data_IF_262210467006
#
_entry.id   IF_262210467006
#
_cell.length_a   1.000
_cell.length_b   1.000
_cell.length_c   1.000
_cell.angle_alpha   90.00
_cell.angle_beta   90.00
_cell.angle_gamma   90.00
#
_symmetry.space_group_name_H-M   'P 1'
#
loop_
_entity.id
_entity.type
_entity.pdbx_description
1 polymer ?
#
# COMPACT_ATOMS: atom_id res chain seq x y z
N UNK A 1 -1.34 11.27 16.42
CA UNK A 1 -1.91 12.23 15.44
C UNK A 1 -1.36 13.02 14.41
N UNK A 2 -1.72 12.16 13.21
CA UNK A 2 -0.92 12.48 12.50
C UNK A 2 -1.66 13.90 11.57
N UNK A 3 -0.80 14.64 10.92
CA UNK A 3 -0.88 15.86 10.62
C UNK A 3 -1.24 15.97 8.82
N UNK A 4 -1.34 14.56 8.54
CA UNK A 4 -0.90 13.81 7.27
C UNK A 4 -2.16 13.19 6.57
N UNK A 5 -2.42 13.74 4.86
CA UNK A 5 -3.98 12.69 5.22
C UNK A 5 -3.85 11.31 4.48
N UNK A 6 -3.53 10.52 5.74
CA UNK A 6 -3.72 9.15 6.01
C UNK A 6 -5.06 8.14 5.72
N UNK A 7 -5.16 7.52 5.06
CA UNK A 7 -6.45 6.60 4.92
C UNK A 7 -6.71 5.08 4.95
N UNK A 8 -7.29 4.68 5.38
CA UNK A 8 -7.24 3.47 5.51
C UNK A 8 -8.23 2.36 4.30
N UNK A 9 -7.55 1.98 2.95
CA UNK A 9 -8.38 0.85 2.91
C UNK A 9 -8.51 -0.38 2.87
N UNK A 10 -9.58 -0.79 3.03
CA UNK A 10 -10.01 -1.85 4.04
C UNK A 10 -10.14 -2.63 2.54
N UNK A 11 -9.29 -4.10 3.05
CA UNK A 11 -9.18 -5.54 1.91
C UNK A 11 -9.87 -6.61 2.57
N UNK A 12 -11.05 -6.97 2.42
CA UNK A 12 -11.49 -8.35 3.22
C UNK A 12 -11.21 -9.57 1.93
N UNK A 13 -11.25 -10.84 3.00
CA UNK A 13 -11.65 -12.42 2.22
C UNK A 13 -12.48 -12.17 1.85
N UNK A 14 -12.47 -13.34 1.03
CA UNK A 14 -13.42 -14.58 0.11
C UNK A 14 -14.78 -15.14 0.69
N UNK A 15 -14.54 -15.92 1.69
CA UNK A 15 -15.54 -16.50 2.25
C UNK A 15 -17.14 -16.02 2.26
N UNK A 16 -16.81 -14.77 2.97
CA UNK A 16 -18.09 -13.90 3.11
C UNK A 16 -18.33 -12.74 1.98
N UNK A 17 -16.96 -12.50 1.34
CA UNK A 17 -17.04 -11.23 0.37
C UNK A 17 -18.37 -11.99 -0.98
N UNK A 18 -18.18 -13.06 -1.51
CA UNK A 18 -19.14 -13.64 -2.39
C UNK A 18 -19.98 -13.78 -2.10
N UNK A 19 -20.27 -14.44 -0.51
CA UNK A 19 -21.89 -14.29 0.29
C UNK A 19 -22.66 -13.12 -0.17
N UNK A 20 -21.98 -12.14 0.71
CA UNK A 20 -22.54 -10.80 0.40
C UNK A 20 -22.27 -10.39 -0.47
N UNK A 21 -22.00 -10.19 -1.37
CA UNK A 21 -21.91 -9.89 -3.00
C UNK A 21 -20.86 -8.36 -2.92
N UNK A 22 -19.60 -8.80 -2.02
CA UNK A 22 -18.59 -7.77 -2.55
C UNK A 22 -18.22 -8.38 -4.17
N UNK A 23 -17.88 -7.16 -4.91
CA UNK A 23 -17.16 -7.23 -6.09
C UNK A 23 -15.43 -7.01 -6.06
N UNK A 24 -14.78 -8.16 -6.68
CA UNK A 24 -13.38 -8.16 -6.39
C UNK A 24 -12.87 -7.62 -8.11
N UNK A 25 -14.05 -7.33 -8.55
CA UNK A 25 -13.27 -6.65 -10.40
C UNK A 25 -13.38 -5.41 -10.49
N UNK A 26 -14.81 -4.42 -10.55
CA UNK A 26 -14.67 -3.14 -10.61
C UNK A 26 -14.04 -2.81 -9.09
N UNK A 27 -13.05 -3.33 -8.05
CA UNK A 27 -13.29 -2.94 -6.67
C UNK A 27 -13.65 -1.68 -5.86
N UNK A 28 -12.58 -0.92 -6.75
CA UNK A 28 -13.05 0.62 -6.35
C UNK A 28 -13.97 1.32 -7.41
N UNK A 29 -14.08 1.02 -8.38
CA UNK A 29 -15.33 1.63 -9.07
C UNK A 29 -16.22 2.05 -8.41
N UNK A 30 -16.87 3.26 -9.30
CA UNK A 30 -18.21 3.50 -8.57
C UNK A 30 -19.32 2.63 -9.31
N UNK A 31 -20.73 2.73 -8.75
CA UNK A 31 -21.98 2.28 -9.51
C UNK A 31 -22.81 1.70 -8.45
N UNK A 32 -23.83 0.67 -9.06
CA UNK A 32 -24.61 -0.13 -8.56
C UNK A 32 -23.77 -1.56 -8.26
N UNK A 33 -22.97 -1.85 -9.18
CA UNK A 33 -22.00 -3.10 -9.25
C UNK A 33 -21.18 -3.04 -7.94
N UNK A 34 -20.51 -2.12 -7.63
CA UNK A 34 -20.29 -1.74 -6.10
C UNK A 34 -20.74 -1.47 -4.84
N UNK A 35 -22.02 -1.59 -4.91
CA UNK A 35 -22.99 -1.15 -3.72
C UNK A 35 -22.44 -1.61 -2.64
N UNK A 36 -22.07 -2.99 -2.43
CA UNK A 36 -21.56 -3.71 -1.32
C UNK A 36 -20.63 -3.03 -0.90
N UNK A 37 -19.47 -3.14 -1.83
CA UNK A 37 -18.14 -2.60 -1.76
C UNK A 37 -17.98 -0.85 -0.82
N UNK A 38 -19.30 -0.01 -1.28
CA UNK A 38 -19.30 1.06 -0.93
C UNK A 38 -20.55 0.94 0.31
N UNK A 39 -21.39 0.17 0.70
CA UNK A 39 -22.15 0.27 2.32
C UNK A 39 -21.03 -0.30 3.18
N UNK A 40 -20.15 -1.43 2.81
CA UNK A 40 -19.34 -1.77 4.13
C UNK A 40 -17.90 -0.41 3.67
N UNK A 41 -17.93 0.04 3.32
CA UNK A 41 -16.39 0.88 3.24
C UNK A 41 -17.18 2.25 4.46
N UNK A 42 -18.77 2.50 3.85
CA UNK A 42 -19.34 3.50 4.66
C UNK A 42 -19.74 3.29 5.66
N UNK A 43 -20.10 2.16 6.50
CA UNK A 43 -20.17 1.21 7.79
C UNK A 43 -18.88 1.88 8.57
N UNK A 44 -18.29 1.36 7.79
CA UNK A 44 -16.83 1.68 8.64
C UNK A 44 -16.07 2.92 8.95
N UNK A 45 -16.44 3.82 8.00
CA UNK A 45 -16.55 5.05 7.73
C UNK A 45 -17.36 6.18 8.98
N UNK A 46 -18.22 5.15 9.44
CA UNK A 46 -19.80 5.39 10.23
C UNK A 46 -19.24 5.42 11.87
N UNK A 47 -18.26 4.21 11.68
CA UNK A 47 -17.78 3.56 13.14
C UNK A 47 -16.59 4.23 13.52
N UNK A 48 -15.80 4.99 12.24
CA UNK A 48 -14.70 5.53 12.93
C UNK A 48 -14.75 7.56 13.31
N UNK A 49 -16.59 8.08 13.13
CA UNK A 49 -16.79 8.69 13.38
C UNK A 49 -17.49 8.83 14.51
N UNK A 50 -18.43 7.98 15.15
CA UNK A 50 -19.30 7.78 16.04
C UNK A 50 -18.20 6.99 17.41
N UNK A 51 -17.52 6.19 16.99
CA UNK A 51 -16.64 5.55 17.88
C UNK A 51 -15.59 6.30 18.47
N UNK A 52 -14.15 6.32 16.83
CA UNK A 52 -13.06 7.01 17.26
C UNK A 52 -13.30 8.59 17.07
N UNK A 53 -14.22 9.00 17.42
CA UNK A 53 -14.26 10.89 17.14
C UNK A 53 -13.66 11.04 15.96
N UNK A 54 -13.98 10.84 15.03
CA UNK A 54 -12.83 10.70 13.97
C UNK A 54 -13.40 11.86 12.68
N UNK A 55 -13.53 13.35 14.00
CA UNK A 55 -14.23 14.28 13.41
C UNK A 55 -12.96 15.58 13.31
N UNK A 56 -12.95 16.31 12.15
CA UNK A 56 -12.00 17.49 11.78
C UNK A 56 -11.83 18.35 13.38
N UNK A 57 -10.53 18.61 13.41
CA UNK A 57 -9.88 19.31 14.28
C UNK A 57 -9.94 18.27 16.07
N UNK A 58 -10.68 17.20 15.72
CA UNK A 58 -11.05 16.58 16.74
C UNK A 58 -9.85 15.15 16.93
N UNK A 59 -10.15 14.22 16.34
CA UNK A 59 -9.49 13.22 15.88
C UNK A 59 -8.16 12.98 14.34
N UNK A 60 -9.18 14.05 13.77
CA UNK A 60 -8.93 13.77 12.14
C UNK A 60 -8.00 15.24 12.64
N UNK A 61 -7.03 15.04 11.89
CA UNK A 61 -5.99 16.42 12.26
C UNK A 61 -5.47 16.99 10.73
N UNK A 62 -5.84 16.41 9.94
CA UNK A 62 -5.57 16.50 8.26
C UNK A 62 -5.76 17.75 7.90
N UNK A 63 -4.20 18.84 7.56
CA UNK A 63 -4.22 20.59 7.03
C UNK A 63 -5.21 19.76 5.32
N UNK A 64 -5.10 19.17 4.73
CA UNK A 64 -5.36 18.64 3.41
C UNK A 64 -6.10 17.16 3.61
N UNK A 65 -6.95 16.78 3.26
CA UNK A 65 -7.77 15.25 3.63
C UNK A 65 -7.41 14.91 2.04
N UNK A 66 -8.21 13.52 1.79
CA UNK A 66 -8.14 12.89 1.08
C UNK A 66 -9.01 11.84 0.66
N UNK A 67 -9.48 11.41 -0.94
CA UNK A 67 -10.30 10.72 -1.04
C UNK A 67 -10.33 9.22 -0.61
N UNK A 68 -9.64 8.60 -0.29
CA UNK A 68 -9.44 7.21 0.66
C UNK A 68 -10.05 7.49 2.15
N UNK A 69 -10.55 8.70 2.70
CA UNK A 69 -11.36 8.48 4.08
C UNK A 69 -12.79 8.20 3.27
N UNK A 70 -12.84 8.45 2.55
CA UNK A 70 -14.60 7.94 2.01
C UNK A 70 -14.22 6.13 1.59
N UNK A 71 -13.57 5.77 2.64
CA UNK A 71 -13.33 4.06 3.01
C UNK A 71 -13.59 2.95 1.76
N UNK A 72 -12.91 2.35 0.92
CA UNK A 72 -13.66 1.71 -0.01
C UNK A 72 -13.19 0.04 0.57
N UNK A 73 -13.92 -1.17 0.61
CA UNK A 73 -14.20 -1.74 0.91
C UNK A 73 -13.59 -3.08 -0.70
N UNK A 74 -12.76 -3.50 -0.20
CA UNK A 74 -12.50 -4.60 -1.39
C UNK A 74 -12.28 -5.75 -1.20
N UNK A 75 -12.56 -7.03 -2.24
CA UNK A 75 -12.52 -8.38 -2.02
C UNK A 75 -11.35 -8.99 -2.79
N UNK A 76 -10.01 -10.01 -2.51
CA UNK A 76 -9.54 -10.77 -3.38
C UNK A 76 -10.61 -11.25 -4.48
N UNK A 77 -9.60 -11.51 -5.58
CA UNK A 77 -10.37 -11.63 -7.73
C UNK A 77 -9.71 -13.77 -7.05
N UNK A 78 -9.98 -14.50 -5.71
CA UNK A 78 -9.31 -15.77 -5.48
C UNK A 78 -9.18 -16.89 -6.63
N UNK A 79 -10.29 -16.73 -7.23
CA UNK A 79 -10.94 -17.51 -8.31
C UNK A 79 -9.89 -17.38 -10.03
N UNK A 80 -9.17 -15.97 -9.58
CA UNK A 80 -8.57 -15.99 -10.77
C UNK A 80 -7.40 -15.24 -10.55
N UNK A 81 -6.85 -15.46 -9.28
CA UNK A 81 -5.41 -15.49 -8.91
C UNK A 81 -4.60 -16.79 -8.99
N UNK A 82 -3.11 -16.87 -9.45
CA UNK A 82 -2.15 -17.73 -9.92
C UNK A 82 -1.70 -18.25 -8.04
N UNK A 83 -2.20 -17.36 -6.94
CA UNK A 83 -1.30 -17.42 -5.91
C UNK A 83 -2.51 -17.76 -4.63
N UNK A 84 -1.94 -18.18 -3.37
CA UNK A 84 -2.45 -18.19 -2.27
C UNK A 84 -2.94 -16.71 -1.72
N UNK A 85 -4.31 -16.06 -1.22
CA UNK A 85 -4.50 -14.97 -0.80
C UNK A 85 -4.02 -14.38 0.15
N UNK A 86 -4.31 -13.11 0.16
CA UNK A 86 -3.33 -12.71 1.10
C UNK A 86 -3.10 -12.56 2.77
N UNK A 87 -4.44 -13.35 3.12
CA UNK A 87 -4.43 -14.33 4.43
C UNK A 87 -3.89 -15.46 4.73
N UNK A 88 -3.44 -16.21 3.99
CA UNK A 88 -2.62 -17.01 3.97
C UNK A 88 -1.32 -16.79 4.01
N UNK A 89 -0.61 -15.48 3.54
CA UNK A 89 0.33 -14.95 3.60
C UNK A 89 0.44 -14.66 5.30
N UNK A 90 -0.65 -13.98 6.04
CA UNK A 90 -0.77 -13.28 7.14
C UNK A 90 -0.57 -14.51 8.41
N UNK A 91 -0.88 -16.55 7.80
CA UNK A 91 -0.87 -17.21 8.97
C UNK A 91 -1.83 -17.98 8.85
N UNK A 92 -3.38 -16.85 8.05
CA UNK A 92 -4.52 -17.83 8.18
C UNK A 92 -4.85 -19.14 7.66
N UNK A 93 -5.37 -19.93 7.71
CA UNK A 93 -5.90 -21.08 6.89
C UNK A 93 -6.94 -20.50 6.26
N UNK A 94 -6.32 -21.48 4.83
CA UNK A 94 -6.99 -21.20 3.57
C UNK A 94 -8.78 -20.57 3.21
N UNK A 95 -9.54 -21.69 4.48
CA UNK A 95 -11.19 -21.79 4.51
C UNK A 95 -11.36 -20.38 5.74
N UNK A 96 -10.84 -20.18 6.43
CA UNK A 96 -11.22 -18.87 7.90
C UNK A 96 -11.48 -17.32 7.09
N UNK A 97 -12.38 -16.98 7.64
CA UNK A 97 -12.49 -15.60 6.78
C UNK A 97 -11.86 -14.40 7.72
N UNK A 98 -11.34 -13.56 7.31
CA UNK A 98 -10.41 -12.22 7.79
C UNK A 98 -11.05 -11.17 6.98
N UNK A 99 -10.17 -10.16 7.88
CA UNK A 99 -10.57 -8.50 7.09
C UNK A 99 -9.26 -8.33 7.63
N UNK A 100 -8.85 -7.69 6.49
CA UNK A 100 -7.32 -6.48 6.40
C UNK A 100 -7.31 -5.40 6.13
N UNK A 101 -6.88 -4.75 7.34
CA UNK A 101 -6.57 -2.95 7.08
C UNK A 101 -4.93 -2.71 6.60
N UNK A 102 -5.27 -1.58 5.77
CA UNK A 102 -4.05 -1.22 5.60
C UNK A 102 -4.22 0.51 5.63
N UNK A 103 -3.37 1.33 6.12
CA UNK A 103 -2.97 2.62 6.13
C UNK A 103 -2.31 3.16 4.71
N UNK A 104 -2.72 3.52 3.93
CA UNK A 104 -2.41 4.28 2.67
C UNK A 104 -1.30 5.75 2.51
N UNK A 105 -0.68 6.24 2.19
CA UNK A 105 -0.12 7.45 2.00
C UNK A 105 -0.44 8.18 1.08
N UNK A 106 -0.43 7.26 -0.19
CA UNK A 106 -0.87 7.64 -1.90
C UNK A 106 -1.48 6.69 -2.75
N UNK A 107 -1.98 6.66 -3.55
CA UNK A 107 -2.56 5.71 -5.05
C UNK A 107 -2.39 6.18 -6.05
N UNK A 108 -1.32 5.33 -6.75
CA UNK A 108 -0.86 5.70 -8.23
C UNK A 108 -1.49 4.61 -9.32
N UNK A 109 -2.04 5.02 -10.44
CA UNK A 109 -2.26 3.97 -10.94
C UNK A 109 -0.94 3.92 -12.52
N UNK A 110 -0.67 2.32 -12.28
CA UNK A 110 0.30 2.16 -12.87
C UNK A 110 0.14 1.68 -14.35
N UNK A 111 0.33 1.85 -16.01
CA UNK A 111 0.21 1.46 -16.65
C UNK A 111 1.43 1.16 -17.38
N UNK A 112 1.26 -0.18 -17.53
CA UNK A 112 2.36 -1.04 -18.66
C UNK A 112 1.89 -1.35 -19.81
N UNK A 113 3.00 -0.79 -20.64
CA UNK A 113 3.04 -0.40 -22.36
C UNK A 113 3.27 -1.90 -22.98
N UNK A 114 3.03 -3.14 -22.29
CA UNK A 114 2.40 -3.89 -23.29
C UNK A 114 3.41 -5.03 -23.52
N UNK A 115 4.11 -5.43 -21.52
CA UNK A 115 4.80 -6.70 -21.11
C UNK A 115 4.03 -7.58 -21.26
N UNK A 116 4.36 -8.72 -21.58
CA UNK A 116 3.54 -9.94 -21.28
C UNK A 116 4.86 -11.38 -20.65
N UNK A 117 6.30 -10.84 -20.47
CA UNK A 117 7.00 -11.78 -19.55
C UNK A 117 6.68 -11.23 -18.12
N UNK A 118 6.92 -11.79 -16.98
CA UNK A 118 6.98 -12.28 -15.94
C UNK A 118 7.77 -10.73 -14.89
N UNK A 119 9.05 -11.01 -15.51
CA UNK A 119 9.88 -9.79 -15.51
C UNK A 119 9.50 -8.61 -16.02
N UNK A 120 9.45 -8.42 -16.63
CA UNK A 120 8.85 -7.14 -17.28
C UNK A 120 7.58 -6.57 -16.44
N UNK A 121 6.42 -7.37 -16.27
CA UNK A 121 5.47 -6.93 -15.54
C UNK A 121 5.99 -6.56 -13.95
N UNK A 122 7.07 -6.86 -13.52
CA UNK A 122 7.16 -6.72 -12.47
C UNK A 122 8.05 -6.12 -12.47
N UNK A 123 9.11 -5.67 -13.10
CA UNK A 123 9.90 -4.24 -12.89
C UNK A 123 9.33 -3.20 -13.15
N UNK A 124 7.67 -3.29 -14.28
CA UNK A 124 6.84 -2.34 -14.23
C UNK A 124 6.33 -1.81 -12.73
N UNK A 125 5.57 -2.54 -12.32
CA UNK A 125 5.64 -2.54 -10.93
C UNK A 125 6.84 -2.30 -9.90
N UNK A 126 7.64 -2.55 -9.44
CA UNK A 126 8.60 -1.97 -8.76
C UNK A 126 9.27 -0.53 -9.26
N UNK A 127 9.35 -0.24 -10.36
CA UNK A 127 9.08 1.54 -10.92
C UNK A 127 8.38 1.88 -10.46
N UNK A 128 6.84 1.52 -10.27
CA UNK A 128 5.55 1.48 -9.98
C UNK A 128 5.94 2.20 -7.91
N UNK A 129 6.43 0.97 -8.02
CA UNK A 129 6.73 0.90 -5.77
C UNK A 129 7.85 2.34 -5.72
N UNK A 130 8.33 2.59 -6.61
CA UNK A 130 9.43 3.41 -6.13
C UNK A 130 8.67 5.39 -5.79
N UNK A 131 7.62 5.24 -6.43
CA UNK A 131 6.57 6.45 -6.01
C UNK A 131 6.35 6.51 -4.95
N UNK A 132 6.30 7.88 -4.39
CA UNK A 132 5.63 8.28 -3.22
C UNK A 132 7.11 8.55 -2.24
N UNK A 133 6.96 9.09 -1.05
CA UNK A 133 7.68 9.64 0.54
C UNK A 133 7.97 7.82 1.04
N UNK A 134 9.38 8.19 0.94
CA UNK A 134 10.03 7.21 1.93
C UNK A 134 10.52 7.99 3.09
N UNK A 135 10.04 8.09 4.66
CA UNK A 135 9.87 8.54 5.94
C UNK A 135 11.83 8.66 6.34
N UNK A 136 12.20 9.83 6.36
CA UNK A 136 13.79 10.18 7.12
C UNK A 136 13.36 10.22 8.71
N UNK A 137 12.27 10.19 8.89
CA UNK A 137 11.49 10.68 10.16
C UNK A 137 11.66 9.04 11.53
N UNK A 138 13.41 8.43 11.80
CA UNK A 138 13.84 7.76 12.73
C UNK A 138 12.66 7.81 14.07
N UNK A 139 12.28 6.51 14.76
CA UNK A 139 12.39 5.92 15.74
C UNK A 139 11.87 6.76 17.57
N UNK A 140 10.95 6.53 17.88
CA UNK A 140 9.97 6.39 19.26
C UNK A 140 8.28 6.60 19.24
N UNK A 141 8.17 7.33 18.15
CA UNK A 141 6.39 7.50 17.58
C UNK A 141 6.33 7.02 16.95
N UNK A 142 6.73 6.04 16.08
CA UNK A 142 5.72 4.65 15.24
C UNK A 142 5.16 5.46 14.39
N UNK A 143 6.04 6.19 13.47
CA UNK A 143 5.36 6.28 11.88
C UNK A 143 6.39 5.66 10.98
N UNK A 144 6.84 4.17 10.30
CA UNK A 144 7.91 4.07 9.81
C UNK A 144 7.05 4.15 7.96
N UNK A 145 6.81 5.51 8.14
CA UNK A 145 5.74 6.13 6.98
C UNK A 145 6.80 5.87 5.44
N UNK A 146 5.75 4.77 4.89
CA UNK A 146 6.20 4.86 3.07
C UNK A 146 7.29 4.11 2.86
N UNK A 147 7.59 3.18 3.95
CA UNK A 147 8.58 2.10 3.45
C UNK A 147 7.62 0.60 3.03
N UNK A 148 6.41 0.55 2.96
CA UNK A 148 5.44 -0.45 2.77
C UNK A 148 4.55 -0.12 1.48
N UNK A 149 4.39 -1.36 0.69
CA UNK A 149 3.53 -1.32 -0.75
C UNK A 149 2.55 -1.61 -0.83
N UNK A 150 1.33 -1.35 -0.54
CA UNK A 150 0.39 -2.25 -1.31
C UNK A 150 -0.15 -2.57 -2.63
N UNK A 151 0.03 -3.53 -3.46
CA UNK A 151 -0.49 -3.30 -4.85
C UNK A 151 -1.84 -4.35 -5.02
N UNK A 152 -2.77 -3.29 -5.91
CA UNK A 152 -3.29 -4.26 -6.19
C UNK A 152 -3.25 -4.47 -7.92
N UNK A 153 -3.03 -5.82 -8.00
CA UNK A 153 -2.22 -6.40 -8.81
C UNK A 153 -3.34 -7.17 -9.82
N UNK A 154 -4.14 -6.61 -10.96
CA UNK A 154 -5.06 -7.56 -11.70
C UNK A 154 -4.58 -9.08 -12.19
N UNK A 155 -6.06 -9.85 -12.83
CA UNK A 155 -5.48 -10.89 -12.57
C UNK A 155 -4.78 -11.20 -14.04
N UNK A 156 -5.00 -9.89 -14.95
CA UNK A 156 -4.32 -9.99 -16.50
C UNK A 156 -2.81 -9.87 -16.14
N UNK A 157 -2.00 -9.19 -14.95
CA UNK A 157 -0.82 -9.40 -14.57
C UNK A 157 -0.65 -10.37 -13.94
N UNK A 158 -1.15 -10.15 -12.97
CA UNK A 158 -0.49 -11.81 -12.10
C UNK A 158 -0.77 -13.31 -12.89
N UNK A 159 -1.51 -13.60 -13.55
CA UNK A 159 -1.47 -14.68 -13.90
C UNK A 159 -0.30 -15.20 -14.89
N UNK A 160 -0.09 -14.20 -15.82
CA UNK A 160 1.22 -14.36 -16.39
C UNK A 160 2.15 -14.40 -15.95
N UNK A 161 2.64 -13.73 -14.27
CA UNK A 161 3.46 -13.65 -13.49
C UNK A 161 3.57 -15.35 -12.86
N UNK A 162 2.46 -15.67 -12.53
CA UNK A 162 2.48 -17.38 -12.03
C UNK A 162 2.70 -17.95 -13.34
N UNK A 163 2.01 -17.59 -14.31
CA UNK A 163 1.75 -19.10 -14.99
C UNK A 163 3.44 -19.28 -15.46
N UNK A 164 4.41 -18.05 -15.59
CA UNK A 164 5.66 -18.38 -15.75
C UNK A 164 6.87 -18.72 -14.91
N UNK A 165 6.08 -19.50 -13.48
CA UNK A 165 6.93 -20.42 -12.63
C UNK A 165 6.72 -19.32 -11.54
N UNK A 166 6.68 -17.95 -11.38
CA UNK A 166 7.08 -17.06 -10.32
C UNK A 166 5.89 -17.45 -8.78
N UNK A 167 6.60 -17.65 -7.80
CA UNK A 167 5.56 -17.40 -6.62
C UNK A 167 5.47 -16.66 -6.17
N UNK A 168 4.23 -16.55 -5.35
CA UNK A 168 3.87 -14.67 -5.20
C UNK A 168 5.15 -14.51 -4.08
N UNK A 169 5.65 -15.19 -3.62
CA UNK A 169 6.87 -14.89 -2.33
C UNK A 169 8.44 -14.18 -3.64
N UNK A 170 8.59 -14.80 -4.46
CA UNK A 170 9.41 -14.37 -5.58
C UNK A 170 9.09 -13.28 -6.19
N UNK A 171 8.04 -13.25 -6.64
CA UNK A 171 7.45 -11.87 -7.39
C UNK A 171 7.89 -10.71 -6.02
N UNK A 172 7.23 -10.83 -5.14
CA UNK A 172 7.32 -9.80 -3.65
C UNK A 172 9.19 -9.37 -3.99
N UNK A 173 9.99 -10.83 -4.01
CA UNK A 173 11.83 -10.31 -3.67
C UNK A 173 11.70 -9.66 -4.89
N UNK A 174 11.57 -10.09 -6.14
CA UNK A 174 11.83 -9.57 -7.59
C UNK A 174 11.37 -8.04 -7.34
N UNK A 175 10.38 -7.47 -7.03
CA UNK A 175 9.98 -6.29 -6.88
C UNK A 175 10.76 -5.43 -6.31
N UNK A 176 10.97 -5.93 -4.59
CA UNK A 176 11.95 -5.48 -3.49
C UNK A 176 13.36 -4.83 -3.93
N UNK A 177 13.79 -5.85 -4.69
CA UNK A 177 15.06 -5.60 -5.36
C UNK A 177 15.17 -5.06 -6.49
N UNK A 178 14.40 -4.97 -7.24
CA UNK A 178 14.18 -3.58 -8.46
C UNK A 178 13.58 -2.36 -8.04
N UNK A 179 13.09 -2.22 -7.14
CA UNK A 179 12.43 -1.06 -6.49
C UNK A 179 13.42 -0.35 -6.28
N UNK A 180 14.40 0.12 -6.75
CA UNK A 180 15.32 1.17 -6.36
C UNK A 180 14.98 2.54 -6.89
N UNK A 181 14.90 2.89 -6.01
CA UNK A 181 14.71 5.04 -5.87
C UNK A 181 16.10 5.69 -5.81
N UNK A 182 16.44 6.66 -6.79
CA UNK A 182 17.44 7.72 -7.00
C UNK A 182 16.64 8.48 -4.73
N UNK A 183 17.94 8.52 -4.07
CA UNK A 183 17.63 8.64 -2.93
C UNK A 183 17.81 10.40 -2.75
N UNK A 184 19.07 10.90 -3.72
CA UNK A 184 19.83 11.96 -3.69
C UNK A 184 18.66 12.53 -4.40
N UNK A 185 17.78 12.47 -5.56
CA UNK A 185 16.66 13.05 -6.11
C UNK A 185 15.66 13.32 -4.72
N UNK A 186 15.23 12.57 -4.27
CA UNK A 186 14.24 12.51 -2.50
C UNK A 186 14.44 13.50 -1.76
N UNK A 187 15.77 13.90 -1.52
CA UNK A 187 16.12 14.69 -0.53
C UNK A 187 16.59 16.07 -0.89
N UNK A 188 16.80 16.25 -2.12
CA UNK A 188 17.53 17.28 -2.95
C UNK A 188 17.02 18.58 -2.33
N UNK A 189 16.08 19.05 -2.32
CA UNK A 189 15.22 20.36 -1.70
C UNK A 189 15.03 20.21 0.30
N UNK A 190 15.60 19.12 0.51
CA UNK A 190 15.42 18.81 1.90
C UNK A 190 16.56 19.92 3.27
N UNK A 191 16.37 20.86 3.78
CA UNK A 191 17.26 21.92 4.28
C UNK A 191 18.32 21.00 5.54
N UNK A 192 18.83 20.55 4.75
CA UNK A 192 19.97 20.22 5.70
C UNK A 192 20.67 20.71 5.98
N UNK A 193 20.83 22.51 5.95
CA UNK A 193 21.96 23.41 6.70
C UNK A 193 21.04 24.25 7.88
N UNK A 194 21.82 24.32 8.91
CA UNK A 194 21.48 25.15 9.58
C UNK A 194 21.24 27.00 9.74
N UNK A 195 19.91 27.55 9.43
CA UNK A 195 19.94 28.86 9.64
C UNK A 195 19.82 29.68 11.04
N UNK A 196 20.25 30.41 11.36
CA UNK A 196 20.01 30.91 12.74
C UNK A 196 20.00 30.03 13.98
N UNK A 197 20.80 28.34 13.56
CA UNK A 197 21.00 27.75 14.83
C UNK A 197 20.07 26.67 14.87
N UNK A 198 18.83 27.04 14.60
CA UNK A 198 17.54 26.16 14.69
C UNK A 198 17.85 24.93 13.31
N UNK A 199 17.29 23.83 14.22
CA UNK A 199 17.29 22.40 12.75
C UNK A 199 15.91 22.34 12.13
N UNK A 200 15.79 22.73 10.82
CA UNK A 200 14.47 22.77 10.34
C UNK A 200 13.76 21.14 10.20
N UNK A 201 15.26 20.54 9.44
CA UNK A 201 14.52 19.16 8.97
C UNK A 201 14.47 18.08 10.04
N UNK A 202 13.04 17.37 9.82
CA UNK A 202 12.47 16.15 11.18
C UNK A 202 13.74 15.32 10.19
N UNK A 203 14.80 14.96 10.51
CA UNK A 203 15.55 13.93 9.73
C UNK A 203 16.14 13.17 11.32
N UNK A 204 15.85 11.67 11.82
CA UNK A 204 16.13 11.09 12.44
C UNK A 204 18.01 10.94 12.66
N UNK A 205 18.52 10.64 13.59
CA UNK A 205 20.47 10.45 13.81
C UNK A 205 20.85 9.47 13.00
N UNK A 206 20.06 8.36 12.35
CA UNK A 206 21.00 7.07 11.38
C UNK A 206 21.29 8.08 10.27
N UNK A 207 20.68 9.15 9.61
CA UNK A 207 20.10 9.63 8.50
C UNK A 207 21.37 10.78 8.32
N UNK A 208 22.05 10.89 9.41
CA UNK A 208 22.60 12.44 9.63
C UNK A 208 24.42 12.25 9.34
N UNK A 209 24.74 11.29 8.79
CA UNK A 209 25.67 11.28 7.74
C UNK A 209 25.59 11.96 6.32
N UNK A 210 24.26 12.06 5.96
CA UNK A 210 23.97 12.15 5.13
C UNK A 210 24.33 14.15 4.73
N UNK A 211 24.62 14.82 5.92
CA UNK A 211 25.01 15.60 6.29
C UNK A 211 26.25 16.03 5.94
N UNK A 212 27.57 14.67 6.09
CA UNK A 212 28.79 14.98 5.72
C UNK A 212 29.28 15.02 4.11
N UNK A 213 27.89 14.68 3.34
CA UNK A 213 28.17 14.50 1.66
C UNK A 213 28.12 15.61 1.14
N UNK A 214 28.77 15.46 0.33
CA UNK A 214 28.70 17.12 -0.92
C UNK A 214 26.94 16.74 -2.14
N UNK A 215 26.85 18.00 -2.26
CA UNK A 215 25.52 17.60 -3.27
C UNK A 215 25.98 16.13 -4.51
N UNK A 216 26.95 16.62 -4.68
CA UNK A 216 26.93 15.69 -5.88
C UNK A 216 27.01 14.27 -5.50
N UNK A 217 27.65 14.01 -4.23
CA UNK A 217 27.54 12.52 -3.53
C UNK A 217 26.53 12.11 -3.19
N UNK A 218 25.61 13.02 -2.92
CA UNK A 218 24.22 13.11 -2.03
C UNK A 218 23.35 12.68 -3.76
N UNK A 219 23.25 13.29 -4.94
CA UNK A 219 22.88 12.69 -5.85
C UNK A 219 23.15 11.70 -6.38
N UNK A 220 24.31 10.99 -6.49
CA UNK A 220 25.08 9.52 -6.70
C UNK A 220 23.91 8.43 -5.81
N UNK A 221 23.67 8.69 -4.86
CA UNK A 221 22.34 7.51 -3.63
C UNK A 221 21.74 7.12 -4.23
N UNK A 222 21.61 5.81 -4.33
CA UNK A 222 19.90 5.08 -4.61
C UNK A 222 20.16 3.81 -3.25
N UNK A 223 18.04 3.77 -3.35
CA UNK A 223 18.34 3.05 -2.33
C UNK A 223 17.03 2.08 -2.79
N UNK A 224 17.11 0.40 -2.07
CA UNK A 224 15.40 -0.15 -1.99
C UNK A 224 14.56 1.30 -1.11
N UNK A 225 13.28 1.70 -1.70
CA UNK A 225 12.37 2.28 -1.19
C UNK A 225 11.54 1.16 -0.13
N UNK A 226 11.64 -0.36 -0.23
CA UNK A 226 11.24 -1.23 0.71
C UNK A 226 12.24 -1.58 1.36
N UNK A 227 12.40 -1.89 3.09
CA UNK A 227 13.24 -2.65 4.08
C UNK A 227 13.67 -3.90 3.44
N UNK A 228 12.59 -4.60 3.09
CA UNK A 228 12.29 -5.99 2.40
C UNK A 228 11.69 -6.50 1.52
N UNK A 229 11.67 -7.64 1.36
CA UNK A 229 10.20 -8.56 0.43
C UNK A 229 8.75 -8.39 1.47
N UNK A 230 8.96 -8.44 2.50
CA UNK A 230 7.94 -8.58 3.37
C UNK A 230 7.18 -7.58 3.43
N UNK A 231 7.33 -6.16 3.28
CA UNK A 231 7.12 -4.91 2.81
C UNK A 231 6.46 -4.42 1.47
N UNK A 232 5.97 -5.73 0.56
CA UNK A 232 5.28 -5.48 -0.21
C UNK A 232 3.99 -6.51 -0.31
N UNK A 233 3.22 -6.10 -0.34
CA UNK A 233 1.61 -6.80 -0.11
C UNK A 233 1.24 -7.01 -1.88
N UNK A 234 1.21 -7.99 -2.32
CA UNK A 234 0.87 -8.20 -3.59
C UNK A 234 -0.83 -8.51 -2.92
N UNK A 235 -1.82 -8.17 -3.47
CA UNK A 235 -3.49 -8.47 -3.50
C UNK A 235 -4.29 -8.60 -5.03
N UNK A 236 -4.34 -10.21 -5.46
CA UNK A 236 -5.21 -9.90 -6.98
C UNK A 236 -6.33 -9.47 -6.54
N UNK A 237 -6.93 -8.09 -7.37
CA UNK A 237 -8.02 -7.48 -7.14
C UNK A 237 -8.01 -7.09 -9.07
N UNK A 238 -9.14 -7.24 -9.33
CA UNK A 238 -9.27 -6.51 -10.80
C UNK A 238 -10.28 -7.80 -11.76
N UNK A 239 -10.57 -6.83 -13.22
CA UNK A 239 -11.46 -8.09 -13.69
C UNK A 239 -9.89 -8.49 -14.57
N UNK A 240 -10.50 -8.98 -15.86
CA UNK A 240 -9.22 -9.53 -16.95
C UNK A 240 -8.83 -8.54 -17.88
N UNK A 241 -8.26 -7.22 -17.36
CA UNK A 241 -7.69 -6.18 -18.26
C UNK A 241 -6.76 -5.71 -17.27
N UNK A 242 -6.00 -5.37 -17.97
CA UNK A 242 -4.52 -4.75 -16.90
C UNK A 242 -4.87 -2.91 -16.43
N UNK A 243 -4.99 -2.95 -15.12
CA UNK A 243 -4.92 -1.38 -14.49
C UNK A 243 -4.11 -1.93 -12.74
N UNK A 244 -3.05 -1.99 -13.09
CA UNK A 244 -2.85 -2.20 -11.33
C UNK A 244 -2.44 -0.28 -10.58
N UNK A 245 -2.93 -0.58 -9.31
CA UNK A 245 -2.97 0.34 -8.30
C UNK A 245 -1.74 0.02 -7.22
N UNK A 246 -0.68 0.96 -7.33
CA UNK A 246 0.49 0.92 -6.23
C UNK A 246 -0.20 2.03 -5.20
N UNK A 247 0.24 1.40 -3.77
CA UNK A 247 -0.47 2.34 -2.57
C UNK A 247 0.73 2.27 -1.59
N UNK A 248 1.17 3.48 -1.75
CA UNK A 248 2.29 3.57 -0.60
C UNK A 248 1.66 3.21 1.24
N UNK A 249 2.26 2.81 1.69
CA UNK A 249 1.50 2.95 3.48
C UNK A 249 2.69 2.78 4.17
N UNK A 250 1.77 3.45 5.25
CA UNK A 250 2.64 4.06 6.68
C UNK A 250 3.22 2.94 7.98
N UNK A 251 2.13 2.14 7.26
CA UNK A 251 2.30 0.77 8.66
C UNK A 251 1.91 -0.64 7.68
N UNK A 252 2.69 -1.92 7.97
CA UNK A 252 1.75 -3.04 7.62
C UNK A 252 0.81 -3.42 7.69
N UNK A 253 -0.09 -4.56 6.91
CA UNK A 253 -1.67 -5.09 7.09
C UNK A 253 -1.81 -4.95 9.02
N UNK A 254 -3.07 -4.50 9.17
CA UNK A 254 -3.78 -5.32 10.56
C UNK A 254 -4.82 -6.49 9.85
N UNK A 255 -4.72 -7.65 10.29
CA UNK A 255 -5.23 -8.93 9.43
C UNK A 255 -6.02 -9.71 10.76
N UNK A 256 -6.89 -9.65 10.60
CA UNK A 256 -8.22 -10.01 12.23
C UNK A 256 -9.34 -11.40 11.31
N UNK A 257 -9.61 -12.60 12.23
CA UNK A 257 -10.25 -13.66 11.99
C UNK A 257 -11.46 -13.26 12.47
N UNK A 258 -12.48 -13.34 11.52
CA UNK A 258 -14.21 -12.93 11.78
C UNK A 258 -15.09 -13.79 11.88
N UNK A 259 -14.58 -15.22 11.66
CA UNK A 259 -15.23 -16.32 11.69
C UNK A 259 -16.21 -16.43 12.71
N UNK A 260 -15.74 -15.96 13.87
CA UNK A 260 -16.64 -15.94 15.35
C UNK A 260 -17.67 -15.10 15.56
N UNK A 261 -17.67 -14.20 14.28
CA UNK A 261 -18.76 -12.90 14.29
C UNK A 261 -19.83 -13.36 13.05
N UNK A 262 -19.28 -14.59 12.35
CA UNK A 262 -20.53 -15.33 11.80
C UNK A 262 -21.87 -15.71 11.77
N UNK A 263 -22.99 -15.64 11.64
CA UNK A 263 -24.34 -16.09 12.43
C UNK A 263 -24.22 -17.64 11.42
#
# INVERSE_FOLDING_TARGET
>A
MSTSPEGPPACRKWSIGEKIGLNPKSALGPGRDNQVNTIVGRAFALCFRNIGYWYPGLMDMDTIGTTRKFIQCVSENEKMSPWDPLHVDQGFDADESTVTIFVTNGELDLQDQGNHTAEGLLRTLAYGCVFGTRSLQGGKVGIRGGAERLIFMPPDVAQPVGNQGFSKQAAKEFIHENAVGSFGHMIEYMPFEQDGGVRESRVSDEWRWLEQLTHQQRQEITMNIMDSAENCHIVVVGADRAKTACFPSSDGPHTEGIDQYLP
#
